data_IF_888042009636
#
_entry.id   IF_888042009636
#
_cell.length_a   1.000
_cell.length_b   1.000
_cell.length_c   1.000
_cell.angle_alpha   90.00
_cell.angle_beta   90.00
_cell.angle_gamma   90.00
#
_symmetry.space_group_name_H-M   'P 1'
#
loop_
_entity.id
_entity.type
_entity.pdbx_description
1 polymer ?
#
# COMPACT_ATOMS: atom_id res chain seq x y z
N UNK A 1 8.10 5.57 14.60
CA UNK A 1 7.48 5.04 13.18
C UNK A 1 7.75 4.77 11.54
N UNK A 2 9.33 4.29 12.09
CA UNK A 2 10.68 4.04 10.96
C UNK A 2 10.50 2.60 10.10
N UNK A 3 9.63 1.87 11.16
CA UNK A 3 9.33 0.83 10.65
C UNK A 3 8.28 0.45 9.60
N UNK A 4 7.41 1.72 9.24
CA UNK A 4 5.94 1.69 8.87
C UNK A 4 5.93 0.89 8.09
N UNK A 5 7.06 0.66 6.67
CA UNK A 5 6.62 0.27 5.18
C UNK A 5 7.00 -1.26 5.64
N UNK A 6 8.03 -1.50 6.33
CA UNK A 6 8.79 -3.15 6.76
C UNK A 6 7.39 -3.73 7.15
N UNK A 7 6.94 -3.13 8.13
CA UNK A 7 5.45 -3.92 8.48
C UNK A 7 4.64 -4.06 7.84
N UNK A 8 4.08 -3.27 6.61
CA UNK A 8 3.20 -3.58 5.75
C UNK A 8 3.61 -4.80 4.54
N UNK A 9 5.11 -4.51 4.53
CA UNK A 9 5.95 -5.88 3.54
C UNK A 9 5.41 -6.94 4.36
N UNK A 10 5.72 -7.07 5.34
CA UNK A 10 5.77 -8.28 6.31
C UNK A 10 4.46 -8.98 6.23
N UNK A 11 3.47 -7.95 6.66
CA UNK A 11 1.82 -7.45 7.06
C UNK A 11 1.62 -9.06 5.71
N UNK A 12 1.96 -8.60 4.66
CA UNK A 12 1.41 -9.07 3.25
C UNK A 12 2.03 -10.42 3.08
N UNK A 13 2.61 -10.95 3.45
CA UNK A 13 3.43 -12.45 4.07
C UNK A 13 2.09 -13.65 4.58
N UNK A 14 2.18 -14.53 3.70
CA UNK A 14 0.75 -15.66 4.18
C UNK A 14 1.32 -16.07 5.02
N UNK A 15 0.47 -17.13 6.51
CA UNK A 15 0.73 -18.45 7.03
C UNK A 15 2.50 -18.73 6.86
N UNK A 16 2.43 -19.33 5.44
CA UNK A 16 3.51 -20.66 5.31
C UNK A 16 4.72 -19.73 4.67
N UNK A 17 4.70 -18.47 5.08
CA UNK A 17 5.90 -17.20 5.05
C UNK A 17 6.01 -16.64 3.87
N UNK A 18 5.39 -17.40 2.64
CA UNK A 18 4.98 -16.41 1.32
C UNK A 18 4.68 -15.36 0.82
N UNK A 19 5.88 -14.72 0.73
CA UNK A 19 5.37 -12.86 0.52
C UNK A 19 4.73 -12.89 -0.99
N UNK A 20 3.95 -12.92 -1.46
CA UNK A 20 3.14 -12.39 -2.51
C UNK A 20 3.41 -11.05 -2.94
N UNK A 21 4.17 -10.63 -3.68
CA UNK A 21 4.03 -9.02 -4.57
C UNK A 21 2.76 -8.89 -5.26
N UNK A 22 1.82 -8.12 -4.91
CA UNK A 22 0.13 -7.91 -4.57
C UNK A 22 0.27 -6.29 -5.36
N UNK A 23 -0.19 -5.81 -6.10
CA UNK A 23 -0.26 -4.79 -7.20
C UNK A 23 -0.52 -3.78 -6.44
N UNK A 24 -1.07 -4.10 -4.79
CA UNK A 24 -1.71 -2.79 -3.98
C UNK A 24 -0.71 -2.56 -3.00
N UNK A 25 0.56 -3.23 -2.66
CA UNK A 25 1.52 -3.20 -1.96
C UNK A 25 2.30 -1.76 -1.86
N UNK A 26 2.26 -1.24 -3.29
CA UNK A 26 3.02 -0.11 -4.02
C UNK A 26 2.34 1.10 -3.66
N UNK A 27 1.14 1.01 -3.02
CA UNK A 27 0.36 2.08 -2.56
C UNK A 27 0.70 2.31 -0.90
N UNK A 28 0.75 0.86 -0.29
CA UNK A 28 0.76 1.30 0.84
C UNK A 28 2.04 1.09 1.39
N UNK A 29 3.21 0.80 0.56
CA UNK A 29 4.51 1.53 0.94
C UNK A 29 4.60 3.14 0.34
N UNK A 30 3.94 3.61 -0.35
CA UNK A 30 4.51 4.98 -1.36
C UNK A 30 3.25 5.90 0.59
N UNK A 31 2.12 5.21 0.69
CA UNK A 31 1.69 6.21 1.74
C UNK A 31 2.71 5.79 2.98
N UNK A 32 3.00 4.81 3.34
CA UNK A 32 4.10 5.01 4.54
C UNK A 32 5.78 6.02 4.50
N UNK A 33 5.76 6.09 3.30
CA UNK A 33 6.63 7.01 3.01
C UNK A 33 6.15 8.60 3.30
N UNK A 34 5.20 8.69 2.94
CA UNK A 34 4.58 10.03 2.55
C UNK A 34 4.55 9.83 4.51
N UNK A 35 3.71 9.14 4.80
CA UNK A 35 3.80 9.28 6.70
C UNK A 35 5.06 9.15 7.48
N UNK A 36 5.43 8.71 6.75
CA UNK A 36 7.34 8.85 7.51
C UNK A 36 8.16 10.16 7.62
N UNK A 37 7.64 10.66 5.80
CA UNK A 37 8.81 12.07 5.71
C UNK A 37 7.79 13.21 6.90
N UNK A 38 6.81 13.47 6.59
CA UNK A 38 5.68 14.32 7.29
C UNK A 38 6.43 14.07 9.12
N UNK A 39 6.69 12.59 9.75
CA UNK A 39 6.77 12.56 10.89
C UNK A 39 8.15 13.53 11.10
N UNK A 40 8.92 12.97 10.15
CA UNK A 40 10.28 13.31 9.78
C UNK A 40 10.59 15.03 9.71
N UNK A 41 9.17 15.54 9.70
CA UNK A 41 8.94 17.21 9.16
C UNK A 41 9.63 17.83 7.98
N UNK A 42 9.91 16.49 7.36
CA UNK A 42 10.15 17.15 5.48
C UNK A 42 9.01 17.45 4.77
N UNK A 43 8.24 17.23 5.08
CA UNK A 43 6.92 17.11 4.14
C UNK A 43 6.04 17.70 5.35
N UNK A 44 4.56 18.11 4.75
CA UNK A 44 3.48 18.60 5.24
C UNK A 44 2.46 17.74 4.10
N UNK A 45 0.81 17.87 4.06
CA UNK A 45 -0.09 17.77 3.30
C UNK A 45 -0.91 18.76 4.23
N UNK A 46 -1.28 20.29 2.53
CA UNK A 46 -1.72 21.51 2.91
C UNK A 46 -2.67 20.92 2.00
N UNK A 47 -4.46 21.25 2.03
CA UNK A 47 -5.04 20.71 0.89
C UNK A 47 -5.05 19.84 0.12
N UNK A 48 -4.23 18.56 0.63
CA UNK A 48 -4.06 17.72 0.16
C UNK A 48 -3.43 17.18 -1.06
N UNK A 49 -2.54 18.38 -1.18
CA UNK A 49 -1.00 18.63 -1.50
C UNK A 49 0.16 18.53 -0.49
N UNK A 50 1.13 18.01 -1.45
CA UNK A 50 2.39 17.94 -0.46
C UNK A 50 3.18 19.41 -0.57
N UNK A 51 3.96 19.51 0.41
CA UNK A 51 4.60 20.72 0.90
C UNK A 51 5.47 20.32 0.95
N UNK A 52 6.64 20.52 0.60
CA UNK A 52 8.40 20.16 1.14
C UNK A 52 8.71 21.01 1.98
N UNK A 53 9.28 20.76 3.34
CA UNK A 53 8.85 21.86 4.17
C UNK A 53 10.93 21.95 4.74
N UNK A 54 11.51 20.36 4.06
CA UNK A 54 13.13 20.83 4.49
C UNK A 54 13.44 19.39 3.66
N UNK A 55 14.83 19.90 2.59
CA UNK A 55 15.32 19.15 1.64
C UNK A 55 16.68 18.14 2.16
N UNK A 56 16.67 18.43 3.32
CA UNK A 56 17.53 17.38 3.78
C UNK A 56 17.72 16.18 4.03
N UNK A 57 18.75 15.66 3.50
CA UNK A 57 18.82 14.04 3.73
C UNK A 57 18.15 13.70 5.04
N UNK A 58 17.23 12.30 4.99
CA UNK A 58 16.85 11.72 5.79
C UNK A 58 17.62 10.63 6.63
N UNK A 59 18.80 9.93 5.86
CA UNK A 59 19.70 9.29 6.71
C UNK A 59 18.96 7.29 6.14
N UNK A 60 17.66 7.40 5.71
CA UNK A 60 17.18 6.48 4.88
C UNK A 60 16.84 7.17 2.97
N UNK A 61 17.92 6.03 2.61
CA UNK A 61 17.65 5.80 1.05
C UNK A 61 16.55 6.17 0.43
N UNK A 62 15.67 5.38 1.15
CA UNK A 62 14.58 4.90 0.30
C UNK A 62 13.19 6.30 0.42
N UNK A 63 13.31 6.92 1.26
CA UNK A 63 12.96 8.26 1.86
C UNK A 63 13.33 9.42 1.10
N UNK A 64 15.21 9.16 1.18
CA UNK A 64 15.42 10.55 0.32
C UNK A 64 14.75 10.27 -1.05
N UNK A 65 14.98 9.04 -2.03
CA UNK A 65 14.24 8.63 -2.96
C UNK A 65 12.77 9.93 -3.36
N UNK A 66 12.17 9.24 -2.18
CA UNK A 66 11.07 9.66 -1.91
C UNK A 66 10.62 11.09 -2.10
N UNK A 67 11.24 11.54 -1.30
CA UNK A 67 11.44 13.13 -1.61
C UNK A 67 12.31 13.95 -2.52
N UNK A 68 13.25 13.41 -3.15
CA UNK A 68 13.74 14.02 -4.55
C UNK A 68 12.46 13.75 -5.62
N UNK A 69 11.45 12.72 -5.62
CA UNK A 69 10.42 12.01 -6.86
C UNK A 69 9.31 13.51 -6.53
N UNK A 70 9.30 14.37 -5.48
CA UNK A 70 8.43 15.64 -4.75
C UNK A 70 8.87 16.60 -5.69
N UNK A 71 10.11 16.99 -5.55
CA UNK A 71 10.82 17.94 -5.61
C UNK A 71 10.72 18.07 -7.41
N UNK A 72 10.42 19.19 -7.83
CA UNK A 72 10.63 19.58 -9.28
C UNK A 72 9.36 19.83 -10.23
N UNK A 73 7.87 19.74 -9.39
CA UNK A 73 6.44 19.62 -10.20
C UNK A 73 5.71 21.28 -10.50
N UNK A 74 5.11 21.28 -10.90
CA UNK A 74 4.56 22.67 -11.46
C UNK A 74 3.88 23.23 -9.54
N UNK A 75 3.67 24.45 -9.95
CA UNK A 75 3.49 25.52 -8.22
C UNK A 75 2.88 24.65 -7.12
N UNK A 76 2.87 24.24 -6.44
CA UNK A 76 2.06 23.74 -4.96
C UNK A 76 2.55 22.29 -5.01
N UNK A 77 3.64 21.48 -5.78
CA UNK A 77 3.65 20.29 -5.24
C UNK A 77 2.62 19.31 -6.20
N UNK A 78 3.00 17.79 -6.28
CA UNK A 78 1.80 16.81 -6.12
C UNK A 78 0.65 16.70 -5.44
N UNK A 79 -0.45 16.47 -5.52
CA UNK A 79 -1.55 15.80 -4.90
C UNK A 79 -1.00 14.58 -4.21
N UNK A 80 -1.17 14.44 -2.74
CA UNK A 80 -1.04 12.85 -1.94
C UNK A 80 -2.07 11.84 -2.77
N UNK A 81 -3.00 12.13 -3.46
CA UNK A 81 -3.46 10.90 -4.26
C UNK A 81 -2.91 10.55 -5.55
N UNK A 82 -2.05 11.51 -6.46
CA UNK A 82 -1.32 11.77 -7.89
C UNK A 82 0.10 10.98 -7.21
N UNK A 83 0.51 11.45 -6.05
CA UNK A 83 2.12 10.65 -5.93
C UNK A 83 2.06 9.65 -5.39
N UNK A 84 0.90 9.16 -4.72
CA UNK A 84 1.13 7.39 -4.05
C UNK A 84 0.66 6.74 -5.05
N UNK A 85 -0.35 7.37 -5.81
CA UNK A 85 -0.98 6.56 -6.76
C UNK A 85 0.31 6.16 -8.21
N UNK A 86 0.92 7.36 -8.11
CA UNK A 86 2.30 7.00 -9.32
C UNK A 86 3.13 5.63 -9.03
N UNK A 87 3.24 4.89 -10.39
CA UNK A 87 3.91 3.91 -10.31
C UNK A 87 5.30 4.80 -10.13
N UNK A 88 5.85 4.60 -8.94
CA UNK A 88 7.57 4.73 -8.91
C UNK A 88 8.33 3.92 -9.26
N UNK A 89 9.05 3.62 -10.62
CA UNK A 89 9.82 2.39 -10.68
C UNK A 89 10.67 1.67 -9.81
N UNK A 90 10.66 0.24 -9.78
CA UNK A 90 11.49 0.04 -8.35
C UNK A 90 11.07 -0.09 -7.04
N UNK A 91 10.23 0.99 -6.43
CA UNK A 91 9.50 0.88 -5.09
C UNK A 91 9.80 -0.12 -4.95
N UNK A 92 8.81 -0.93 -5.05
CA UNK A 92 8.49 -2.47 -4.16
C UNK A 92 10.25 -3.30 -4.33
N UNK A 93 10.64 -3.29 -5.39
CA UNK A 93 11.93 -3.60 -5.83
C UNK A 93 13.29 -3.66 -4.75
N UNK A 94 13.09 -2.30 -4.57
CA UNK A 94 13.95 -1.41 -3.29
C UNK A 94 13.57 -2.13 -2.09
N UNK A 95 12.55 -1.93 -1.78
CA UNK A 95 11.89 -2.61 -0.20
C UNK A 95 12.46 -4.24 -0.02
N UNK A 96 12.30 -5.08 -1.15
CA UNK A 96 12.34 -6.15 -1.28
C UNK A 96 14.01 -6.46 -1.23
N UNK A 97 14.74 -5.50 -1.23
CA UNK A 97 16.61 -5.91 -1.82
C UNK A 97 16.74 -5.21 0.32
N UNK A 98 16.15 -4.24 0.12
CA UNK A 98 16.42 -3.86 1.71
C UNK A 98 16.46 -4.92 2.63
N UNK A 99 14.88 -5.32 2.24
CA UNK A 99 14.63 -6.84 3.92
C UNK A 99 15.48 -7.94 3.14
N UNK A 100 15.89 -8.14 2.04
CA UNK A 100 17.00 -8.90 1.69
C UNK A 100 18.26 -9.02 2.62
N UNK A 101 18.88 -7.40 2.28
CA UNK A 101 20.25 -7.26 2.98
C UNK A 101 20.14 -7.56 4.08
N UNK A 102 18.73 -7.18 4.67
CA UNK A 102 19.21 -7.14 6.53
C UNK A 102 18.94 -8.54 6.90
N UNK A 103 18.54 -9.71 6.22
CA UNK A 103 18.29 -10.67 6.34
C UNK A 103 16.69 -11.06 6.91
N UNK A 104 15.53 -10.15 6.55
CA UNK A 104 14.30 -10.41 7.32
C UNK A 104 13.84 -11.16 5.78
N UNK A 105 14.13 -11.46 4.95
CA UNK A 105 13.45 -12.14 3.41
C UNK A 105 14.59 -12.94 2.76
N UNK A 106 13.79 -13.78 1.57
CA UNK A 106 14.93 -14.75 0.82
C UNK A 106 14.79 -14.52 -0.23
N UNK A 107 15.25 -14.33 -1.65
CA UNK A 107 14.86 -14.44 -2.92
C UNK A 107 15.06 -16.08 -3.45
N UNK A 108 13.80 -16.72 -3.53
CA UNK A 108 14.58 -18.23 -4.09
C UNK A 108 14.37 -17.77 -5.85
N UNK A 109 15.04 -17.48 -6.34
CA UNK A 109 14.40 -17.23 -8.11
C UNK A 109 15.04 -19.04 -8.46
N UNK A 110 13.96 -19.27 -9.51
CA UNK A 110 13.36 -20.09 -9.92
C UNK A 110 13.45 -20.15 -11.53
N UNK A 111 13.02 -21.38 -12.49
CA UNK A 111 12.56 -21.20 -13.56
C UNK A 111 11.42 -21.69 -13.64
N UNK A 112 10.17 -20.97 -13.72
CA UNK A 112 8.93 -22.02 -14.35
C UNK A 112 9.39 -22.54 -16.19
N UNK A 113 8.35 -23.35 -16.38
CA UNK A 113 8.73 -23.40 -17.74
C UNK A 113 9.76 -23.74 -18.85
N UNK A 114 10.93 -24.09 -17.64
CA UNK A 114 12.51 -24.12 -18.07
C UNK A 114 13.06 -22.70 -18.35
N UNK A 115 12.56 -21.70 -18.70
CA UNK A 115 12.90 -20.21 -19.37
C UNK A 115 12.69 -18.86 -19.04
N UNK A 116 11.31 -19.27 -17.79
CA UNK A 116 10.36 -17.91 -17.54
C UNK A 116 11.40 -17.41 -16.23
N UNK A 117 12.40 -16.41 -15.81
CA UNK A 117 12.50 -16.49 -14.36
C UNK A 117 11.36 -16.04 -13.32
N UNK A 118 10.78 -16.92 -12.29
CA UNK A 118 10.43 -16.62 -11.67
C UNK A 118 10.45 -16.45 -9.79
N UNK A 119 10.59 -15.17 -9.46
CA UNK A 119 11.16 -15.00 -8.18
C UNK A 119 10.35 -14.81 -7.08
N UNK A 120 10.04 -16.38 -6.25
CA UNK A 120 9.55 -16.15 -4.85
C UNK A 120 10.01 -15.62 -3.80
N UNK A 121 9.67 -14.73 -2.72
CA UNK A 121 10.18 -14.50 -1.67
C UNK A 121 9.30 -14.92 -0.65
N UNK A 122 10.43 -15.44 0.39
CA UNK A 122 10.04 -15.82 1.28
C UNK A 122 10.83 -15.18 2.86
N UNK A 123 9.56 -15.43 3.69
CA UNK A 123 10.25 -14.36 5.31
C UNK A 123 11.06 -15.34 5.91
N UNK A 124 12.46 -15.17 6.05
CA UNK A 124 13.42 -16.36 6.85
C UNK A 124 13.02 -15.69 8.94
N UNK A 125 13.05 -14.10 8.07
CA UNK A 125 12.71 -14.16 10.23
C UNK A 125 11.23 -13.96 10.33
N UNK A 126 10.71 -15.00 10.84
CA UNK A 126 9.83 -15.03 11.50
C UNK A 126 9.76 -14.06 12.55
N UNK A 127 10.68 -13.94 13.67
CA UNK A 127 10.41 -12.69 14.83
C UNK A 127 9.47 -11.19 14.33
N UNK A 128 10.74 -10.76 13.26
CA UNK A 128 10.50 -9.55 12.75
C UNK A 128 8.82 -9.60 12.28
N UNK A 129 8.21 -10.86 11.47
CA UNK A 129 7.10 -10.88 11.16
C UNK A 129 5.88 -11.31 11.94
N UNK A 130 6.76 -11.74 13.25
CA UNK A 130 5.07 -12.20 14.23
C UNK A 130 5.41 -10.34 14.84
N UNK A 131 6.17 -10.04 15.23
CA UNK A 131 6.44 -8.29 15.33
C UNK A 131 5.49 -7.24 15.12
N UNK A 132 5.71 -7.66 13.60
CA UNK A 132 4.88 -6.76 12.65
C UNK A 132 3.11 -7.11 12.67
N UNK A 133 2.79 -8.47 13.09
CA UNK A 133 1.68 -9.15 13.01
C UNK A 133 0.89 -8.61 15.01
N UNK A 134 1.63 -8.77 15.70
CA UNK A 134 1.55 -8.40 16.54
C UNK A 134 1.31 -7.20 17.20
N UNK A 135 1.98 -5.99 16.53
CA UNK A 135 1.53 -4.56 16.25
C UNK A 135 0.38 -4.62 16.22
N UNK A 136 -0.44 -4.84 14.95
CA UNK A 136 -1.42 -4.59 14.40
C UNK A 136 -2.79 -5.07 15.03
N UNK A 137 -2.48 -6.76 15.62
CA UNK A 137 -3.21 -7.59 16.57
C UNK A 137 -3.49 -6.67 18.03
N UNK A 138 -2.55 -5.91 18.43
CA UNK A 138 -2.74 -4.71 19.70
C UNK A 138 -3.71 -3.62 19.06
N UNK A 139 -3.59 -3.35 17.98
CA UNK A 139 -4.84 -2.28 17.59
C UNK A 139 -6.18 -2.86 17.37
N UNK A 140 -5.82 -4.15 16.98
CA UNK A 140 -7.27 -4.83 16.83
C UNK A 140 -8.18 -4.93 17.91
N UNK A 141 -7.46 -5.43 19.07
CA UNK A 141 -8.13 -5.34 20.36
C UNK A 141 -8.44 -4.10 21.06
N UNK A 142 -7.71 -3.09 21.06
CA UNK A 142 -7.64 -1.81 21.70
C UNK A 142 -9.34 -0.95 21.47
N UNK A 143 -9.63 -0.74 22.71
CA UNK A 143 -11.06 0.22 23.10
C UNK A 143 -10.54 1.49 23.17
N UNK A 144 -9.49 2.08 23.10
CA UNK A 144 -9.45 3.06 23.77
C UNK A 144 -8.76 3.97 21.86
N UNK A 145 -8.25 5.69 22.69
CA UNK A 145 -7.07 6.10 21.49
C UNK A 145 -6.50 5.95 21.29
N UNK A 146 -5.48 5.87 19.91
CA UNK A 146 -4.67 5.00 19.44
C UNK A 146 -3.74 6.23 18.84
N UNK A 147 -2.17 6.05 19.03
CA UNK A 147 -1.28 6.76 18.71
C UNK A 147 -0.99 6.96 16.93
N UNK A 148 -0.31 7.93 16.41
CA UNK A 148 -0.71 8.45 15.15
C UNK A 148 -0.11 7.08 14.01
N UNK A 149 1.42 6.37 15.07
CA UNK A 149 1.78 5.66 14.36
C UNK A 149 0.89 3.96 13.76
N UNK A 150 0.07 3.70 14.69
CA UNK A 150 -0.79 2.86 14.78
C UNK A 150 -1.97 2.99 13.88
N UNK A 151 -2.39 4.15 13.95
CA UNK A 151 -3.45 4.90 13.17
C UNK A 151 -3.30 4.49 11.24
N UNK A 152 -1.83 5.15 11.17
CA UNK A 152 -1.35 5.06 9.86
C UNK A 152 -0.72 3.17 9.79
N UNK A 153 -0.35 2.56 10.48
CA UNK A 153 -0.39 0.93 10.03
C UNK A 153 -1.83 0.34 10.04
N UNK A 154 -2.70 0.69 10.76
CA UNK A 154 -4.15 0.22 10.71
C UNK A 154 -4.75 0.77 9.76
N UNK A 155 -4.90 1.98 9.14
CA UNK A 155 -5.02 2.68 8.15
C UNK A 155 -4.68 1.99 6.46
N UNK A 156 -3.09 1.80 6.43
CA UNK A 156 -2.90 1.67 5.08
C UNK A 156 -2.43 -0.14 5.22
N UNK A 157 -2.74 -0.44 6.51
CA UNK A 157 -2.80 -2.24 6.21
C UNK A 157 -4.54 -2.61 6.03
N UNK A 158 -4.89 -1.82 5.93
CA UNK A 158 -6.46 -1.88 5.87
C UNK A 158 -6.63 -0.89 4.19
N UNK A 159 -6.18 -0.35 3.62
CA UNK A 159 -6.00 0.07 2.64
C UNK A 159 -5.65 -0.87 1.41
N UNK A 160 -4.51 -1.30 1.57
CA UNK A 160 -4.15 -2.22 0.65
C UNK A 160 -4.74 -3.88 1.03
N UNK A 161 -5.35 -3.93 1.59
CA UNK A 161 -6.22 -4.91 2.32
C UNK A 161 -5.18 -6.60 2.82
N UNK A 162 -4.05 -5.89 3.29
CA UNK A 162 -3.26 -7.21 3.65
C UNK A 162 -3.67 -7.77 5.11
N UNK A 163 -4.88 -6.99 6.25
CA UNK A 163 -5.60 -6.82 7.14
C UNK A 163 -6.55 -8.68 6.89
N UNK A 164 -6.67 -8.92 5.83
CA UNK A 164 -7.47 -10.17 5.17
C UNK A 164 -6.63 -11.31 5.78
N UNK A 165 -5.43 -11.18 5.29
CA UNK A 165 -4.60 -12.28 5.80
C UNK A 165 -4.17 -12.47 6.67
N UNK A 166 -3.77 -11.34 8.06
CA UNK A 166 -3.91 -11.03 9.18
C UNK A 166 -4.97 -11.56 10.00
N UNK A 167 -6.22 -11.64 9.49
CA UNK A 167 -7.35 -11.43 10.42
C UNK A 167 -8.67 -12.34 9.07
N UNK A 168 -8.18 -13.60 8.75
CA UNK A 168 -9.08 -14.28 7.50
C UNK A 168 -10.12 -14.56 8.17
N UNK A 169 -11.21 -14.83 7.34
CA UNK A 169 -12.66 -15.24 7.13
C UNK A 169 -13.66 -14.30 8.15
N UNK A 170 -14.65 -14.89 9.19
CA UNK A 170 -15.63 -14.10 10.01
C UNK A 170 -14.99 -13.87 11.19
N UNK A 171 -14.43 -14.81 11.69
CA UNK A 171 -13.78 -14.88 12.85
C UNK A 171 -12.66 -13.30 13.38
N UNK A 172 -11.85 -12.82 12.16
CA UNK A 172 -11.33 -11.93 11.67
C UNK A 172 -12.19 -10.65 11.53
N UNK A 173 -13.42 -10.80 11.32
CA UNK A 173 -14.39 -9.90 11.30
C UNK A 173 -14.45 -8.36 11.90
N UNK A 174 -14.19 -8.54 13.09
CA UNK A 174 -14.50 -7.70 14.24
C UNK A 174 -13.12 -6.87 14.45
N UNK A 175 -12.25 -7.80 14.37
CA UNK A 175 -10.47 -6.96 14.34
C UNK A 175 -10.47 -6.14 12.77
N UNK A 176 -10.81 -6.70 11.58
CA UNK A 176 -10.74 -6.06 10.44
C UNK A 176 -11.87 -4.81 10.48
N UNK A 177 -13.07 -4.57 11.54
CA UNK A 177 -13.75 -3.46 11.22
C UNK A 177 -13.28 -2.51 12.46
N UNK A 178 -12.26 -2.89 13.57
CA UNK A 178 -11.82 -2.09 14.57
C UNK A 178 -10.69 -1.61 13.96
N UNK A 179 -9.83 -2.00 12.95
CA UNK A 179 -8.52 -1.65 11.90
C UNK A 179 -9.27 -0.21 11.08
N UNK A 180 -10.28 -0.49 10.93
CA UNK A 180 -11.04 0.71 10.06
C UNK A 180 -11.57 1.37 10.62
N UNK A 181 -12.38 1.27 11.92
CA UNK A 181 -12.52 2.30 13.07
C UNK A 181 -11.22 3.49 13.38
N UNK A 182 -10.39 2.48 13.67
CA UNK A 182 -9.20 3.66 13.88
C UNK A 182 -8.88 4.54 12.60
N UNK A 183 -8.88 3.80 11.61
CA UNK A 183 -8.34 4.78 10.48
C UNK A 183 -9.25 6.10 10.06
N UNK A 184 -10.65 5.60 10.64
CA UNK A 184 -11.62 6.86 10.42
C UNK A 184 -11.63 7.74 11.29
N UNK A 185 -11.53 7.53 12.64
CA UNK A 185 -11.73 8.21 13.39
C UNK A 185 -10.92 8.98 14.39
N UNK A 186 -9.29 8.87 13.71
CA UNK A 186 -8.32 9.60 14.14
C UNK A 186 -8.16 11.04 13.51
N UNK A 187 -8.50 11.06 11.99
CA UNK A 187 -8.67 12.05 11.27
C UNK A 187 -9.52 12.49 11.34
N UNK A 188 -10.97 12.18 12.74
CA UNK A 188 -11.67 13.43 13.03
C UNK A 188 -11.48 14.17 14.16
N UNK A 189 -10.87 13.16 15.49
CA UNK A 189 -10.08 13.21 16.37
C UNK A 189 -8.55 14.49 16.36
N UNK A 190 -8.05 14.49 15.08
CA UNK A 190 -6.88 15.46 14.85
C UNK A 190 -7.59 17.02 14.41
N UNK A 191 -8.54 17.03 14.95
CA UNK A 191 -9.45 18.28 14.31
C UNK A 191 -9.94 19.13 15.91
N UNK A 192 -9.41 18.60 17.10
CA UNK A 192 -10.33 18.22 17.85
C UNK A 192 -9.58 19.04 19.49
N UNK A 193 -8.23 18.88 19.33
CA UNK A 193 -6.96 19.22 19.98
C UNK A 193 -6.69 20.05 20.35
N UNK A 194 -7.67 21.48 20.49
CA UNK A 194 -7.03 22.91 20.25
C UNK A 194 -8.31 23.57 21.35
N UNK A 195 -7.76 23.11 22.67
CA UNK A 195 -7.95 23.80 23.87
C UNK A 195 -6.95 23.33 24.99
N UNK A 196 -6.66 24.16 25.77
CA UNK A 196 -6.04 23.91 26.91
C UNK A 196 -4.48 23.62 27.21
N UNK A 197 -4.09 24.45 27.62
CA UNK A 197 -2.79 24.73 28.94
C UNK A 197 -2.41 25.86 29.10
N UNK A 198 -2.85 26.84 29.98
CA UNK A 198 -1.70 27.96 30.33
C UNK A 198 -0.80 27.42 31.15
N UNK A 199 0.90 27.94 30.91
CA UNK A 199 1.61 28.40 31.43
C UNK A 199 2.79 28.63 30.59
N UNK A 200 3.48 30.11 30.92
CA UNK A 200 4.36 30.57 29.89
C UNK A 200 6.05 29.85 30.34
N UNK A 201 6.56 29.09 29.54
CA UNK A 201 8.22 28.70 29.45
C UNK A 201 8.46 27.57 28.60
N UNK A 202 7.24 27.78 27.29
CA UNK A 202 7.89 25.89 26.66
C UNK A 202 6.82 26.22 25.16
N UNK A 203 6.73 27.33 24.94
CA UNK A 203 5.18 27.51 24.10
C UNK A 203 5.81 26.99 22.88
N UNK A 204 6.99 27.32 22.58
CA UNK A 204 7.78 27.29 20.96
C UNK A 204 7.96 25.72 20.93
N UNK A 205 8.34 24.87 21.86
CA UNK A 205 8.34 23.41 22.25
C UNK A 205 7.39 22.62 21.72
N UNK A 206 6.35 23.18 22.84
CA UNK A 206 5.09 22.63 22.56
C UNK A 206 4.57 22.81 20.95
N UNK A 207 4.25 24.19 20.65
CA UNK A 207 3.52 24.47 19.35
C UNK A 207 4.57 23.63 18.34
N UNK A 208 6.15 23.51 18.10
CA UNK A 208 6.64 22.89 16.93
C UNK A 208 5.95 21.55 17.40
N UNK A 209 6.16 20.48 18.64
CA UNK A 209 5.52 19.10 18.75
C UNK A 209 3.95 19.17 18.15
N UNK A 210 2.81 20.06 18.45
CA UNK A 210 1.97 20.16 17.80
C UNK A 210 1.66 20.68 16.31
N UNK A 211 2.45 21.09 15.83
CA UNK A 211 2.62 21.00 14.47
C UNK A 211 2.81 20.01 13.60
N UNK A 212 3.95 19.11 14.34
CA UNK A 212 4.41 17.97 14.28
C UNK A 212 3.36 16.57 14.03
N UNK A 213 2.57 17.01 15.08
CA UNK A 213 1.57 16.06 15.49
C UNK A 213 0.64 16.31 14.04
N UNK A 214 0.10 17.61 13.94
CA UNK A 214 -0.95 17.69 13.17
C UNK A 214 -0.71 17.57 11.68
N UNK A 215 0.91 17.89 11.09
CA UNK A 215 1.30 17.42 9.66
C UNK A 215 1.39 16.15 9.67
N UNK A 216 2.00 15.61 10.66
CA UNK A 216 1.93 13.85 10.49
C UNK A 216 0.10 13.33 10.55
N UNK A 217 -0.88 13.61 11.39
CA UNK A 217 -1.77 13.38 11.09
C UNK A 217 -2.89 13.41 9.87
N UNK A 218 -2.49 15.07 9.20
CA UNK A 218 -2.32 15.29 7.88
C UNK A 218 -2.05 14.33 6.64
N UNK A 219 -0.99 14.12 6.92
CA UNK A 219 -0.12 12.99 5.93
C UNK A 219 -0.76 11.44 6.12
N UNK A 220 -0.98 11.41 7.26
CA UNK A 220 -1.47 9.66 7.49
C UNK A 220 -2.96 9.68 6.65
N UNK A 221 -3.97 10.43 7.35
CA UNK A 221 -5.42 10.78 6.60
C UNK A 221 -5.18 10.52 5.10
N UNK A 222 -4.12 11.34 4.50
CA UNK A 222 -3.73 11.69 2.90
C UNK A 222 -3.43 10.46 2.45
N UNK A 223 -2.59 9.79 3.12
CA UNK A 223 -1.76 8.25 2.28
C UNK A 223 -3.02 7.72 2.51
N UNK A 224 -3.96 7.25 3.93
CA UNK A 224 -4.50 6.05 3.81
C UNK A 224 -6.07 6.41 2.57
N UNK A 225 -6.04 7.86 2.77
CA UNK A 225 -7.31 8.01 1.21
C UNK A 225 -6.65 7.87 -0.03
N UNK A 226 -5.43 8.11 -0.32
CA UNK A 226 -4.85 7.81 -1.44
C UNK A 226 -4.57 7.08 -1.50
N UNK A 227 -4.28 5.66 -0.90
CA UNK A 227 -4.17 4.38 -1.20
C UNK A 227 -5.00 3.22 -0.80
N UNK A 228 -6.21 3.96 -0.24
CA UNK A 228 -7.47 3.34 -0.71
C UNK A 228 -8.23 3.81 -2.46
N UNK A 229 -7.87 5.19 -3.09
CA UNK A 229 -8.61 5.50 -4.08
C UNK A 229 -7.68 4.52 -5.41
N UNK A 230 -6.24 4.52 -5.36
CA UNK A 230 -5.53 3.72 -6.21
C UNK A 230 -5.76 2.62 -5.90
N UNK A 231 -6.03 1.44 -4.94
CA UNK A 231 -6.18 0.07 -4.82
C UNK A 231 -7.58 0.14 -5.05
N UNK A 232 -8.74 0.62 -4.96
CA UNK A 232 -9.97 0.42 -5.64
C UNK A 232 -9.99 0.73 -7.21
N UNK A 233 -9.25 1.92 -7.39
CA UNK A 233 -9.22 2.02 -9.34
C UNK A 233 -8.49 0.80 -9.83
N UNK A 234 -7.35 0.43 -9.53
CA UNK A 234 -6.63 -0.54 -9.53
C UNK A 234 -7.05 -1.83 -9.54
N UNK A 235 -8.18 -2.11 -8.38
CA UNK A 235 -9.11 -3.45 -8.32
C UNK A 235 -10.22 -2.95 -9.78
N UNK A 236 -10.51 -2.07 -9.97
CA UNK A 236 -11.80 -1.88 -11.17
C UNK A 236 -11.26 -2.31 -12.52
N UNK A 237 -9.78 -1.19 -12.66
CA UNK A 237 -8.56 -1.28 -13.47
C UNK A 237 -8.37 -2.94 -14.10
N UNK A 238 -8.41 -3.63 -13.22
CA UNK A 238 -7.99 -5.43 -13.11
C UNK A 238 -9.13 -6.15 -13.78
N UNK A 239 -10.52 -5.50 -12.98
CA UNK A 239 -12.07 -6.53 -13.21
C UNK A 239 -12.32 -6.09 -14.80
N UNK A 240 -11.94 -4.69 -15.06
CA UNK A 240 -12.43 -4.31 -16.28
C UNK A 240 -11.72 -5.16 -17.17
N UNK A 241 -10.26 -4.85 -17.70
CA UNK A 241 -9.22 -5.83 -18.28
C UNK A 241 -9.85 -7.27 -18.42
N UNK A 242 -10.00 -7.89 -17.17
CA UNK A 242 -10.20 -9.56 -16.94
C UNK A 242 -11.65 -9.64 -17.98
N UNK A 243 -12.66 -8.90 -17.68
CA UNK A 243 -13.90 -8.95 -18.37
C UNK A 243 -13.51 -8.67 -19.98
N UNK A 244 -12.94 -7.90 -20.27
CA UNK A 244 -12.72 -7.08 -21.75
C UNK A 244 -12.00 -9.04 -22.01
N UNK A 245 -10.66 -8.84 -21.51
CA UNK A 245 -10.15 -10.57 -21.81
C UNK A 245 -11.14 -11.78 -22.21
N UNK A 246 -12.01 -12.25 -20.88
CA UNK A 246 -12.88 -12.74 -21.42
C UNK A 246 -14.17 -12.96 -22.48
N UNK A 247 -14.55 -11.59 -23.02
CA UNK A 247 -15.37 -11.27 -23.73
C UNK A 247 -14.37 -11.68 -25.38
N UNK A 248 -13.31 -10.73 -25.62
CA UNK A 248 -12.72 -11.55 -26.25
C UNK A 248 -12.40 -12.50 -26.86
N UNK A 249 -11.90 -13.44 -25.73
CA UNK A 249 -11.90 -14.79 -26.01
C UNK A 249 -12.87 -15.71 -26.45
N UNK A 250 -14.22 -15.28 -26.31
CA UNK A 250 -15.56 -16.03 -26.29
C UNK A 250 -15.71 -15.57 -27.79
N UNK A 251 -16.07 -14.56 -28.10
CA UNK A 251 -15.82 -13.96 -29.37
C UNK A 251 -14.96 -14.67 -30.45
N UNK A 252 -13.89 -14.84 -30.48
CA UNK A 252 -13.09 -15.70 -30.70
C UNK A 252 -13.08 -17.12 -30.88
N UNK A 253 -13.43 -17.92 -29.93
CA UNK A 253 -14.04 -19.14 -29.68
C UNK A 253 -15.25 -19.27 -30.87
N UNK A 254 -16.30 -18.66 -30.47
CA UNK A 254 -17.39 -18.47 -31.02
C UNK A 254 -17.25 -18.64 -33.23
N UNK A 255 -16.02 -17.19 -33.34
CA UNK A 255 -16.01 -17.57 -34.61
C UNK A 255 -15.30 -18.33 -35.02
N UNK A 256 -14.33 -18.90 -34.26
CA UNK A 256 -13.17 -20.11 -34.90
C UNK A 256 -14.57 -21.31 -35.13
N UNK A 257 -15.54 -21.61 -34.22
CA UNK A 257 -16.23 -22.87 -34.34
C UNK A 257 -17.02 -22.75 -35.40
N UNK A 258 -17.90 -21.12 -35.88
CA UNK A 258 -19.03 -21.03 -37.20
C UNK A 258 -17.88 -21.24 -38.58
N UNK A 259 -16.41 -20.75 -38.38
CA UNK A 259 -16.18 -21.16 -39.51
C UNK A 259 -15.38 -23.11 -39.57
N UNK A 260 -15.17 -23.34 -38.55
CA UNK A 260 -14.86 -24.82 -38.78
C UNK A 260 -16.19 -25.78 -39.29
N UNK A 261 -17.51 -25.08 -38.80
CA UNK A 261 -18.78 -25.99 -39.18
C UNK A 261 -18.71 -25.84 -40.61
N UNK A 262 -18.56 -24.63 -41.45
CA UNK A 262 -19.06 -23.91 -42.18
C UNK A 262 -18.06 -24.61 -43.23
N UNK A 263 -16.82 -25.11 -43.21
CA UNK A 263 -15.64 -26.10 -43.51
C UNK A 263 -15.71 -27.62 -43.91
N UNK A 264 -16.80 -28.04 -42.88
CA UNK A 264 -17.29 -29.42 -43.29
C UNK A 264 -18.79 -29.36 -43.92
N UNK A 265 -19.63 -28.43 -44.01
CA UNK A 265 -20.30 -28.81 -44.55
C UNK A 265 -20.24 -29.03 -46.21
N UNK A 266 -18.94 -27.71 -46.75
CA UNK A 266 -18.42 -27.74 -48.07
C UNK A 266 -18.13 -28.91 -48.69
N UNK A 267 -17.62 -29.80 -47.88
CA UNK A 267 -16.80 -30.62 -48.34
C UNK A 267 -17.81 -32.05 -48.55
N UNK A 268 -18.87 -32.23 -48.43
CA UNK A 268 -20.08 -33.02 -48.93
C UNK A 268 -20.58 -33.55 -49.98
N UNK A 269 -20.42 -32.56 -51.08
CA UNK A 269 -20.91 -32.41 -52.64
C UNK A 269 -20.50 -32.96 -53.44
N UNK A 270 -18.68 -33.73 -53.05
CA UNK A 270 -18.17 -34.35 -54.46
C UNK A 270 -17.98 -35.24 -54.85
N UNK A 271 -18.49 -36.72 -55.40
CA UNK A 271 -17.96 -37.97 -55.35
C UNK A 271 -19.35 -39.44 -55.67
N UNK A 272 -19.75 -38.49 -56.82
CA UNK A 272 -20.69 -39.51 -57.37
C UNK A 272 -20.43 -39.58 -58.80
N UNK A 273 -19.59 -39.83 -59.67
CA UNK A 273 -19.59 -39.98 -61.10
C UNK A 273 -19.39 -41.77 -61.24
#
# INVERSE_FOLDING_TARGET
MDELGDDLLLLAARADGRLPIGTTLRFGLAGSELVRLAAARRVDVVGGRIEVLDSAPTGDALLDDALGSMTGGRRGGPTAKAWVARDRRGLVERYLARAEATGIIRAERRKALGFIPVTRWTVVDSGRAAQARARLEIIAVSTGTVDSAQVALAGLASAIEVTGIVFPGRAGSAARKRLRQVAKGDAASAGVTRAVTDAASDDAARAASDATRAATAAATEAAIRAATDAAVQASVDAATQAATQAAISAATEAATHAASQAGHHGGAAGGHH
#
